data_IF_784587249372
#
_entry.id   IF_784587249372
#
_cell.length_a   1.000
_cell.length_b   1.000
_cell.length_c   1.000
_cell.angle_alpha   90.00
_cell.angle_beta   90.00
_cell.angle_gamma   90.00
#
_symmetry.space_group_name_H-M   'P 1'
#
loop_
_entity.id
_entity.type
_entity.pdbx_description
1 polymer ?
#
# COMPACT_ATOMS: atom_id res chain seq x y z
N UNK A 1 -5.11 -15.89 -15.50
CA UNK A 1 -6.12 -16.63 -16.16
C UNK A 1 -6.75 -17.11 -14.85
N UNK A 2 -8.57 -16.69 -15.07
CA UNK A 2 -9.38 -17.35 -14.42
C UNK A 2 -9.83 -18.88 -13.62
N UNK A 3 -8.88 -19.75 -14.15
CA UNK A 3 -8.54 -20.94 -14.02
C UNK A 3 -7.47 -21.00 -12.85
N UNK A 4 -6.07 -20.18 -13.16
CA UNK A 4 -5.33 -20.15 -11.99
C UNK A 4 -6.01 -19.51 -10.57
N UNK A 5 -7.12 -18.40 -10.97
CA UNK A 5 -7.47 -17.64 -9.52
C UNK A 5 -8.06 -18.56 -8.48
N UNK A 6 -9.18 -19.93 -9.55
CA UNK A 6 -9.84 -20.67 -8.86
C UNK A 6 -9.19 -21.57 -8.27
N UNK A 7 -8.09 -22.29 -8.65
CA UNK A 7 -7.66 -23.02 -8.20
C UNK A 7 -6.61 -22.08 -6.97
N UNK A 8 -6.01 -21.46 -6.61
CA UNK A 8 -5.48 -20.46 -5.38
C UNK A 8 -6.73 -20.49 -4.54
N UNK A 9 -7.54 -19.49 -4.91
CA UNK A 9 -8.71 -19.59 -4.29
C UNK A 9 -9.07 -21.05 -3.87
N UNK A 10 -9.07 -22.22 -4.28
CA UNK A 10 -9.55 -23.15 -3.61
C UNK A 10 -8.81 -23.43 -2.59
N UNK A 11 -7.53 -23.37 -3.06
CA UNK A 11 -6.24 -24.14 -2.23
C UNK A 11 -6.42 -23.59 -1.34
N UNK A 12 -6.39 -22.01 -1.00
CA UNK A 12 -6.94 -21.51 0.42
C UNK A 12 -7.81 -21.69 1.02
N UNK A 13 -9.19 -21.32 0.34
CA UNK A 13 -10.26 -22.18 1.39
C UNK A 13 -10.25 -23.71 1.74
N UNK A 14 -9.33 -24.50 1.43
CA UNK A 14 -9.31 -25.97 1.79
C UNK A 14 -8.46 -25.57 3.01
N UNK A 15 -7.27 -25.01 2.73
CA UNK A 15 -6.18 -24.76 3.70
C UNK A 15 -6.73 -24.19 4.89
N UNK A 16 -7.78 -23.10 5.10
CA UNK A 16 -8.56 -22.69 6.12
C UNK A 16 -9.56 -23.88 6.86
N UNK A 17 -10.14 -24.61 5.86
CA UNK A 17 -11.36 -25.58 6.30
C UNK A 17 -10.58 -26.68 7.06
N UNK A 18 -9.38 -27.16 6.23
CA UNK A 18 -8.90 -28.67 6.63
C UNK A 18 -7.97 -28.25 7.84
N UNK A 19 -7.35 -27.42 8.18
CA UNK A 19 -6.82 -27.49 9.04
C UNK A 19 -7.60 -26.68 10.49
N UNK A 20 -8.55 -26.09 10.33
CA UNK A 20 -9.48 -26.53 11.42
C UNK A 20 -10.22 -27.68 11.39
N UNK A 21 -10.55 -28.72 11.02
CA UNK A 21 -10.74 -29.65 11.22
C UNK A 21 -9.79 -30.46 11.78
N UNK A 22 -8.40 -30.60 11.10
CA UNK A 22 -7.30 -31.38 12.21
C UNK A 22 -7.11 -30.43 13.54
N UNK A 23 -7.34 -29.40 13.67
CA UNK A 23 -7.32 -29.20 15.27
C UNK A 23 -8.33 -29.94 15.97
N UNK A 24 -9.33 -30.36 15.30
CA UNK A 24 -10.46 -30.77 16.28
C UNK A 24 -10.80 -32.35 16.74
N UNK A 25 -9.42 -33.14 15.74
CA UNK A 25 -8.93 -34.79 16.38
C UNK A 25 -8.54 -34.77 17.53
N UNK A 26 -8.46 -34.13 18.76
CA UNK A 26 -8.80 -34.69 20.09
C UNK A 26 -9.98 -34.19 21.54
N UNK A 27 -10.71 -35.31 21.56
CA UNK A 27 -11.51 -35.57 22.60
C UNK A 27 -13.31 -35.11 22.20
N UNK A 28 -13.90 -36.31 22.25
CA UNK A 28 -15.21 -36.12 21.53
C UNK A 28 -15.84 -35.88 22.63
N UNK A 29 -15.45 -35.16 24.03
CA UNK A 29 -16.09 -34.77 24.97
C UNK A 29 -16.11 -33.29 25.59
N UNK A 30 -16.48 -32.15 24.11
CA UNK A 30 -16.67 -30.85 24.86
C UNK A 30 -17.34 -30.04 24.35
N UNK A 31 -18.21 -29.15 24.57
CA UNK A 31 -19.42 -28.38 23.49
C UNK A 31 -18.55 -27.10 22.94
N UNK A 32 -19.30 -27.36 21.63
CA UNK A 32 -19.57 -25.71 21.04
C UNK A 32 -18.37 -24.77 20.90
N UNK A 33 -17.36 -23.93 21.56
CA UNK A 33 -15.96 -23.26 21.64
C UNK A 33 -14.77 -23.46 20.94
N UNK A 34 -14.89 -24.66 20.27
CA UNK A 34 -13.40 -24.99 19.85
C UNK A 34 -13.11 -24.94 18.52
N UNK A 35 -14.44 -24.77 17.93
CA UNK A 35 -14.35 -24.38 16.28
C UNK A 35 -14.04 -22.89 15.94
N UNK A 36 -14.12 -22.11 16.93
CA UNK A 36 -13.85 -20.19 16.56
C UNK A 36 -12.27 -20.49 16.41
N UNK A 37 -12.08 -20.50 17.61
CA UNK A 37 -10.29 -20.53 18.38
C UNK A 37 -9.48 -21.04 17.08
N UNK A 38 -9.69 -22.76 16.49
CA UNK A 38 -9.05 -23.04 15.10
C UNK A 38 -8.80 -22.13 13.69
N UNK A 39 -9.94 -21.96 13.51
CA UNK A 39 -10.46 -21.15 12.43
C UNK A 39 -9.56 -19.81 12.64
N UNK A 40 -9.63 -19.02 13.74
CA UNK A 40 -8.77 -17.82 14.36
C UNK A 40 -6.81 -17.71 14.18
N UNK A 41 -6.70 -19.03 14.61
CA UNK A 41 -5.28 -19.47 14.76
C UNK A 41 -4.91 -19.40 13.36
N UNK A 42 -5.69 -20.14 11.74
CA UNK A 42 -5.24 -20.28 10.90
C UNK A 42 -5.52 -18.70 10.16
N UNK A 43 -6.48 -18.11 10.16
CA UNK A 43 -6.33 -16.78 9.90
C UNK A 43 -5.02 -16.05 10.00
N UNK A 44 -4.51 -15.98 11.55
CA UNK A 44 -3.60 -15.12 11.83
C UNK A 44 -2.21 -16.07 11.42
N UNK A 45 -2.18 -17.26 11.00
CA UNK A 45 -0.49 -17.76 10.33
C UNK A 45 -0.75 -17.32 8.99
N UNK A 46 -2.27 -16.96 8.26
CA UNK A 46 -1.88 -16.63 6.83
C UNK A 46 -1.58 -15.51 6.11
N UNK A 47 -2.48 -14.64 7.58
CA UNK A 47 -2.25 -13.28 7.53
C UNK A 47 -0.45 -12.63 8.02
N UNK A 48 0.32 -13.31 9.27
CA UNK A 48 1.64 -12.96 9.16
C UNK A 48 2.24 -13.42 7.86
N UNK A 49 1.90 -14.54 7.35
CA UNK A 49 2.63 -15.14 6.28
C UNK A 49 3.02 -14.41 5.14
N UNK A 50 1.99 -13.81 4.73
CA UNK A 50 1.18 -12.61 4.06
C UNK A 50 1.89 -11.49 3.83
N UNK A 51 1.82 -10.93 5.09
CA UNK A 51 2.71 -9.92 5.24
C UNK A 51 4.15 -9.99 5.14
N UNK A 52 5.11 -10.93 5.95
CA UNK A 52 6.29 -11.61 5.36
C UNK A 52 6.85 -11.44 3.75
N UNK A 53 5.86 -12.17 3.33
CA UNK A 53 5.97 -12.10 1.88
C UNK A 53 5.85 -10.85 0.78
N UNK A 54 5.12 -9.93 1.27
CA UNK A 54 4.84 -8.69 0.86
C UNK A 54 5.94 -7.88 0.73
N UNK A 55 6.44 -7.31 2.39
CA UNK A 55 7.54 -6.85 2.56
C UNK A 55 8.85 -7.49 2.37
N UNK A 56 9.13 -8.92 1.98
CA UNK A 56 10.15 -9.29 1.12
C UNK A 56 9.98 -8.92 -0.46
N UNK A 57 9.17 -9.39 -1.31
CA UNK A 57 8.78 -8.85 -2.53
C UNK A 57 8.68 -7.27 -2.59
N UNK A 58 8.78 -6.23 -2.04
CA UNK A 58 8.98 -4.69 -2.48
C UNK A 58 10.23 -4.63 -1.61
N UNK A 59 11.62 -5.19 -0.97
CA UNK A 59 12.11 -4.96 -0.43
C UNK A 59 13.22 -5.43 -1.55
N UNK A 60 12.98 -6.58 -2.97
CA UNK A 60 13.52 -6.88 -3.93
C UNK A 60 13.66 -6.50 -5.34
N UNK A 61 12.77 -5.12 -5.33
CA UNK A 61 12.66 -4.55 -6.37
C UNK A 61 13.95 -3.50 -6.64
N UNK A 62 14.25 -3.82 -7.87
CA UNK A 62 15.40 -3.38 -8.67
C UNK A 62 15.62 -2.15 -9.26
N UNK A 63 16.33 -0.91 -9.09
CA UNK A 63 16.33 -0.28 -9.78
C UNK A 63 16.90 -0.73 -11.33
N UNK A 64 16.43 -0.48 -12.46
CA UNK A 64 17.13 -0.52 -13.31
C UNK A 64 18.34 0.59 -13.89
N UNK A 65 19.68 0.65 -14.43
CA UNK A 65 21.02 1.54 -14.91
C UNK A 65 20.01 2.87 -15.33
N UNK A 66 20.44 4.20 -14.97
CA UNK A 66 19.94 5.38 -15.17
C UNK A 66 18.80 5.58 -15.18
N UNK A 67 17.67 4.88 -14.58
CA UNK A 67 16.49 5.04 -13.38
C UNK A 67 16.14 5.96 -12.92
N UNK A 68 15.99 7.45 -12.52
CA UNK A 68 15.15 7.91 -11.82
C UNK A 68 14.47 7.15 -10.31
N UNK A 69 14.72 7.96 -9.31
CA UNK A 69 13.76 6.82 -8.28
C UNK A 69 12.34 7.10 -8.27
N UNK A 70 12.13 8.69 -9.03
CA UNK A 70 10.48 8.58 -9.27
C UNK A 70 10.12 7.52 -10.11
N UNK A 71 11.09 7.28 -11.22
CA UNK A 71 10.46 6.45 -12.99
C UNK A 71 10.38 5.09 -12.40
N UNK A 72 11.69 5.02 -11.06
CA UNK A 72 11.00 2.87 -10.58
C UNK A 72 10.16 3.04 -9.44
N UNK A 73 10.03 4.12 -8.48
CA UNK A 73 8.24 4.14 -7.85
C UNK A 73 7.01 4.01 -8.50
N UNK A 74 7.22 5.03 -9.35
CA UNK A 74 5.76 4.86 -10.70
C UNK A 74 5.54 3.31 -11.15
N UNK A 75 6.76 3.06 -11.93
CA UNK A 75 6.57 1.48 -12.44
C UNK A 75 6.38 0.41 -11.90
N UNK A 76 6.87 0.61 -10.35
CA UNK A 76 6.64 -0.73 -9.51
C UNK A 76 5.48 -0.59 -8.65
N UNK A 77 4.97 0.90 -8.61
CA UNK A 77 3.54 1.41 -7.80
C UNK A 77 2.50 0.57 -8.93
N UNK A 78 2.25 0.75 -9.85
CA UNK A 78 1.37 0.66 -11.19
C UNK A 78 1.13 -0.73 -10.78
N UNK A 79 2.40 -1.48 -10.93
CA UNK A 79 1.93 -3.21 -11.07
C UNK A 79 1.86 -4.00 -9.84
N UNK A 80 1.85 -3.21 -8.89
CA UNK A 80 1.99 -3.31 -7.40
C UNK A 80 0.58 -3.23 -7.05
N UNK A 81 0.01 -2.33 -7.17
CA UNK A 81 -1.39 -2.21 -6.93
C UNK A 81 -2.61 -2.63 -8.06
N UNK A 82 -1.55 -3.02 -9.07
CA UNK A 82 -2.87 -4.29 -9.92
C UNK A 82 -2.86 -5.99 -9.12
N UNK A 83 -1.87 -6.15 -8.65
CA UNK A 83 -1.60 -7.13 -8.15
C UNK A 83 -2.06 -7.23 -6.33
N UNK A 84 -2.09 -6.66 -6.14
CA UNK A 84 -2.77 -5.97 -4.36
C UNK A 84 -3.95 -6.13 -4.86
N UNK A 85 -5.10 -5.52 -6.08
CA UNK A 85 -6.43 -5.92 -6.26
C UNK A 85 -6.53 -7.22 -6.56
N UNK A 86 -5.85 -8.22 -7.00
CA UNK A 86 -5.93 -9.21 -7.23
C UNK A 86 -5.98 -10.54 -5.94
N UNK A 87 -4.68 -10.20 -5.51
CA UNK A 87 -4.71 -10.93 -4.07
C UNK A 87 -5.93 -10.67 -3.52
N UNK A 88 -6.70 -9.44 -3.13
CA UNK A 88 -7.49 -9.03 -2.22
C UNK A 88 -8.89 -9.96 -2.51
N UNK A 89 -8.83 -9.94 -4.03
CA UNK A 89 -9.63 -11.13 -4.43
C UNK A 89 -9.82 -12.54 -4.22
N UNK A 90 -8.28 -13.13 -4.34
CA UNK A 90 -7.97 -14.23 -4.20
C UNK A 90 -7.88 -14.30 -2.65
N UNK A 91 -7.63 -13.92 -1.88
CA UNK A 91 -7.65 -14.00 -0.04
C UNK A 91 -9.64 -13.31 0.27
N UNK A 92 -10.15 -13.49 0.06
CA UNK A 92 -11.73 -12.80 -0.08
C UNK A 92 -12.76 -13.56 1.40
N UNK A 93 -12.05 -14.85 1.10
CA UNK A 93 -12.29 -15.32 2.03
C UNK A 93 -11.73 -15.27 3.82
N UNK A 94 -10.61 -15.16 3.75
CA UNK A 94 -9.80 -14.41 4.75
C UNK A 94 -10.64 -12.99 4.80
N UNK A 95 -11.04 -12.20 4.49
CA UNK A 95 -11.25 -10.91 4.54
C UNK A 95 -12.41 -10.80 5.27
N UNK A 96 -13.43 -11.46 4.74
CA UNK A 96 -14.80 -11.66 5.21
C UNK A 96 -14.72 -12.37 6.49
N UNK A 97 -14.06 -12.88 6.61
CA UNK A 97 -14.62 -14.29 8.13
C UNK A 97 -13.49 -14.09 9.47
N UNK A 98 -12.22 -13.76 8.68
CA UNK A 98 -11.18 -13.49 9.61
C UNK A 98 -10.98 -11.88 9.94
N UNK A 99 -10.78 -11.20 8.74
CA UNK A 99 -10.38 -9.88 9.13
C UNK A 99 -11.61 -8.78 9.79
N UNK A 100 -12.71 -8.96 8.90
CA UNK A 100 -14.16 -8.60 9.80
C UNK A 100 -14.30 -9.15 11.43
N UNK A 101 -14.52 -10.20 11.65
CA UNK A 101 -13.97 -10.57 12.71
C UNK A 101 -12.64 -9.82 14.12
N UNK A 102 -12.19 -10.00 13.44
CA UNK A 102 -10.92 -9.08 14.49
C UNK A 102 -10.73 -7.74 14.34
N UNK A 103 -11.10 -7.23 13.19
CA UNK A 103 -11.74 -5.52 13.23
C UNK A 103 -12.53 -5.39 14.01
N UNK A 104 -13.74 -6.17 14.38
CA UNK A 104 -15.18 -6.09 14.99
C UNK A 104 -14.71 -6.42 16.34
N UNK A 105 -13.90 -7.06 16.74
CA UNK A 105 -13.20 -7.44 18.08
C UNK A 105 -12.08 -6.05 18.78
N UNK A 106 -12.21 -4.94 17.48
CA UNK A 106 -11.07 -4.08 18.25
C UNK A 106 -9.66 -3.77 17.64
N UNK A 107 -9.38 -5.02 17.00
CA UNK A 107 -7.94 -5.14 16.12
C UNK A 107 -8.44 -4.17 15.13
N UNK A 108 -7.90 -2.76 15.42
CA UNK A 108 -7.67 -1.95 14.47
C UNK A 108 -6.57 -1.97 13.14
N UNK A 109 -5.42 -2.86 13.85
CA UNK A 109 -4.21 -3.05 13.15
C UNK A 109 -4.08 -4.02 11.76
N UNK A 110 -5.21 -4.96 11.94
CA UNK A 110 -5.51 -5.90 11.18
C UNK A 110 -6.66 -4.84 10.03
N UNK A 111 -5.73 -5.69 8.37
CA UNK A 111 -6.73 -5.13 7.25
C UNK A 111 -6.85 -5.84 6.51
N UNK A 112 -7.72 -5.67 5.38
CA UNK A 112 -8.41 -6.36 4.32
C UNK A 112 -7.14 -6.22 3.22
N UNK A 113 -6.99 -7.45 2.53
CA UNK A 113 -5.73 -7.67 1.82
C UNK A 113 -4.99 -6.64 1.22
N UNK A 114 -6.30 -5.83 0.53
CA UNK A 114 -5.74 -4.92 -0.39
C UNK A 114 -4.78 -3.86 0.64
N UNK A 115 -5.75 -3.38 1.68
CA UNK A 115 -5.44 -2.02 2.67
C UNK A 115 -3.93 -2.61 2.85
N UNK A 116 -3.80 -3.67 3.24
CA UNK A 116 -2.54 -4.78 3.72
C UNK A 116 -1.71 -4.11 3.14
N UNK A 117 -1.35 -4.50 1.35
CA UNK A 117 -0.55 -4.39 0.45
C UNK A 117 -0.46 -2.76 0.41
N UNK A 118 -1.23 -1.46 0.27
CA UNK A 118 -0.69 -0.71 0.49
C UNK A 118 -0.13 -0.04 1.71
N UNK A 119 -0.52 -1.03 2.81
CA UNK A 119 0.35 -0.40 4.52
C UNK A 119 1.96 -1.07 4.23
N UNK A 120 1.78 -1.68 3.53
CA UNK A 120 3.27 -2.41 3.30
C UNK A 120 4.07 -2.03 2.82
N UNK A 121 3.33 -1.12 1.33
CA UNK A 121 4.41 -0.50 0.23
C UNK A 121 4.12 1.00 1.16
N UNK A 122 3.67 1.33 1.80
CA UNK A 122 3.92 2.62 2.55
C UNK A 122 5.27 2.58 2.90
N UNK A 123 5.34 1.14 4.69
CA UNK A 123 6.03 0.86 5.20
C UNK A 123 7.27 0.82 4.71
N UNK A 124 7.56 -0.18 3.62
CA UNK A 124 9.31 -0.82 2.88
C UNK A 124 9.30 0.92 1.57
N UNK A 125 8.49 0.69 0.89
CA UNK A 125 9.07 1.62 0.18
C UNK A 125 8.96 3.08 0.10
N UNK A 126 7.58 3.73 0.98
CA UNK A 126 7.58 4.71 0.64
C UNK A 126 7.83 5.81 1.39
N UNK A 127 7.90 5.29 3.00
CA UNK A 127 8.39 5.94 4.08
C UNK A 127 9.53 6.46 3.98
N UNK A 128 11.14 4.94 4.21
CA UNK A 128 12.17 5.27 4.12
C UNK A 128 12.54 6.36 2.73
N UNK A 129 11.94 6.36 1.64
CA UNK A 129 12.20 7.11 0.52
C UNK A 129 11.64 8.09 0.04
N UNK A 130 10.63 9.11 0.69
CA UNK A 130 9.91 10.17 0.80
C UNK A 130 10.20 11.25 0.17
N UNK A 131 11.12 11.45 1.15
CA UNK A 131 12.35 12.58 0.95
C UNK A 131 12.89 12.89 -0.91
N UNK A 132 13.75 11.67 -0.94
CA UNK A 132 13.75 11.47 -2.45
C UNK A 132 13.01 11.47 -3.23
N UNK A 133 11.96 11.00 -3.10
CA UNK A 133 10.73 11.01 -4.10
C UNK A 133 10.14 12.58 -4.40
N UNK A 134 9.99 13.18 -3.24
CA UNK A 134 9.56 14.12 -3.29
C UNK A 134 10.35 15.41 -3.65
N UNK A 135 11.84 15.25 -3.12
CA UNK A 135 12.29 16.40 -4.25
C UNK A 135 12.74 16.06 -5.74
N UNK A 136 12.33 14.75 -6.48
CA UNK A 136 12.62 14.24 -7.64
C UNK A 136 11.19 15.33 -8.27
N UNK A 137 10.08 15.04 -7.57
CA UNK A 137 8.87 15.57 -8.12
C UNK A 137 9.10 17.25 -8.34
N UNK A 138 9.55 17.43 -6.88
CA UNK A 138 9.36 19.26 -6.73
C UNK A 138 10.60 19.55 -8.16
N UNK A 139 11.50 18.91 -8.01
CA UNK A 139 12.53 19.24 -9.04
C UNK A 139 12.00 19.08 -11.00
N UNK A 140 11.09 18.38 -10.89
CA UNK A 140 10.61 18.07 -12.07
C UNK A 140 9.46 18.93 -12.92
N UNK A 141 8.92 19.90 -11.16
CA UNK A 141 8.07 21.19 -11.31
C UNK A 141 8.59 22.09 -11.68
N UNK A 142 9.69 22.55 -11.10
CA UNK A 142 10.65 23.88 -11.19
C UNK A 142 11.24 23.52 -12.26
N UNK A 143 11.19 22.43 -13.01
CA UNK A 143 12.39 22.37 -14.72
C UNK A 143 10.97 22.74 -15.41
N UNK A 144 9.84 22.46 -15.37
CA UNK A 144 8.20 22.35 -16.35
C UNK A 144 8.25 24.09 -16.37
N UNK A 145 8.31 24.66 -15.04
CA UNK A 145 8.08 25.90 -14.94
C UNK A 145 9.06 27.07 -15.77
N UNK A 146 10.54 26.44 -15.73
CA UNK A 146 11.53 26.65 -16.57
C UNK A 146 11.14 26.09 -18.30
N UNK A 147 10.48 25.74 -18.46
CA UNK A 147 9.92 25.59 -20.41
C UNK A 147 10.34 24.30 -20.45
N UNK A 148 10.73 23.71 -19.88
CA UNK A 148 11.48 21.87 -20.07
C UNK A 148 10.07 21.20 -20.13
N UNK A 149 10.32 20.11 -20.98
CA UNK A 149 9.33 18.85 -21.29
C UNK A 149 9.03 18.21 -19.93
N UNK A 150 8.53 17.87 -19.40
CA UNK A 150 8.35 16.51 -18.00
C UNK A 150 7.14 15.40 -18.31
N UNK A 151 7.10 14.51 -17.55
CA UNK A 151 6.31 13.47 -17.91
C UNK A 151 5.20 13.69 -16.66
N UNK A 152 4.14 14.49 -16.99
CA UNK A 152 3.62 14.81 -16.28
C UNK A 152 2.26 13.56 -15.40
N UNK A 153 2.45 12.49 -16.53
CA UNK A 153 1.74 11.19 -16.12
C UNK A 153 2.24 10.81 -14.99
N UNK A 154 3.60 10.89 -14.91
CA UNK A 154 4.54 10.26 -14.32
C UNK A 154 4.41 11.09 -12.51
N UNK A 155 4.54 12.20 -12.62
CA UNK A 155 3.94 12.75 -11.33
C UNK A 155 2.65 12.49 -10.84
N UNK A 156 1.70 12.82 -12.12
CA UNK A 156 0.77 12.51 -11.22
C UNK A 156 0.04 10.94 -10.57
N UNK A 157 0.92 10.45 -11.52
CA UNK A 157 0.80 9.01 -10.37
C UNK A 157 1.50 8.86 -9.46
N UNK A 158 2.45 9.37 -9.24
CA UNK A 158 3.47 8.85 -7.93
C UNK A 158 2.02 10.62 -6.61
N UNK A 159 1.91 11.57 -6.99
CA UNK A 159 1.35 12.29 -6.09
C UNK A 159 -0.07 11.38 -5.69
N UNK A 160 -1.11 10.74 -6.86
CA UNK A 160 -1.90 9.56 -6.50
C UNK A 160 -1.69 8.63 -5.24
N UNK A 161 -0.44 8.65 -5.41
CA UNK A 161 0.15 7.02 -4.67
C UNK A 161 -0.51 7.69 -2.93
N UNK A 162 0.19 8.75 -3.15
CA UNK A 162 0.08 9.52 -1.90
C UNK A 162 -1.26 9.67 -0.71
N UNK A 163 -1.90 10.19 -1.71
CA UNK A 163 -3.49 10.06 -1.52
C UNK A 163 -3.65 8.37 -1.28
N UNK A 164 -3.57 7.52 -2.01
CA UNK A 164 -3.94 6.73 -1.82
C UNK A 164 -3.22 5.58 -0.18
N UNK A 165 -2.39 5.86 0.40
CA UNK A 165 -1.16 5.50 0.93
C UNK A 165 -1.86 6.23 2.26
N UNK A 166 -2.94 7.77 1.92
CA UNK A 166 -3.72 8.15 3.18
C UNK A 166 -4.80 7.05 3.79
N UNK A 167 -4.87 6.30 4.82
CA UNK A 167 -5.23 5.22 5.54
C UNK A 167 -5.32 5.67 6.87
N UNK A 168 -6.16 5.75 7.16
CA UNK A 168 -7.23 5.44 8.78
C UNK A 168 -7.38 4.78 9.65
N UNK A 169 -6.48 4.09 10.55
CA UNK A 169 -6.79 2.79 10.70
C UNK A 169 -8.37 2.56 11.20
N UNK A 170 -8.39 3.75 11.93
CA UNK A 170 -9.71 3.34 12.48
C UNK A 170 -10.97 3.37 11.85
N UNK A 171 -11.14 4.57 11.01
CA UNK A 171 -11.87 4.09 9.87
C UNK A 171 -11.35 3.95 8.31
N UNK A 172 -11.45 2.88 7.75
CA UNK A 172 -10.95 2.55 6.07
C UNK A 172 -11.87 3.42 5.23
N UNK A 173 -12.87 3.72 5.51
CA UNK A 173 -13.90 4.30 4.82
C UNK A 173 -13.33 6.05 4.74
N UNK A 174 -12.43 6.85 5.75
CA UNK A 174 -12.58 8.07 5.66
C UNK A 174 -11.41 8.39 4.70
N UNK A 175 -11.56 9.58 3.97
CA UNK A 175 -10.67 10.26 3.37
C UNK A 175 -9.78 10.93 4.37
N UNK A 176 -8.35 10.22 4.03
CA UNK A 176 -7.30 10.90 5.03
C UNK A 176 -5.87 11.25 3.63
N UNK A 177 -5.91 12.42 3.88
CA UNK A 177 -4.72 13.31 3.26
C UNK A 177 -3.45 13.75 3.97
N UNK A 178 -3.40 13.42 5.16
CA UNK A 178 -2.73 13.44 5.59
C UNK A 178 -0.87 13.29 4.99
N UNK A 179 -0.48 11.85 4.63
CA UNK A 179 0.36 11.33 3.79
C UNK A 179 0.78 12.35 2.50
N UNK A 180 -0.50 12.79 2.08
CA UNK A 180 -0.58 14.02 1.00
C UNK A 180 -0.40 15.03 1.54
N UNK A 181 -0.39 15.58 2.13
CA UNK A 181 -0.60 16.88 2.95
C UNK A 181 0.89 17.03 3.26
N UNK A 182 1.25 16.18 4.11
CA UNK A 182 2.44 16.47 5.07
C UNK A 182 3.89 15.96 4.45
N UNK A 183 3.99 14.98 3.17
CA UNK A 183 5.14 15.01 2.41
C UNK A 183 4.92 15.81 1.12
N UNK A 184 3.69 15.98 0.71
CA UNK A 184 3.77 16.90 -0.66
C UNK A 184 3.57 18.39 -0.95
N UNK A 185 2.23 18.43 -0.46
CA UNK A 185 1.35 19.95 -0.65
C UNK A 185 2.32 20.84 0.15
N UNK A 186 2.89 20.66 1.27
CA UNK A 186 3.90 21.76 2.01
C UNK A 186 4.87 21.43 1.50
N UNK A 187 5.79 21.20 1.22
CA UNK A 187 6.77 21.10 0.29
C UNK A 187 6.52 21.66 -0.73
N UNK A 188 5.64 21.19 -1.12
CA UNK A 188 5.52 22.00 -2.76
C UNK A 188 4.84 23.88 -2.65
N UNK A 189 4.25 23.95 -1.57
CA UNK A 189 3.88 25.64 -1.32
C UNK A 189 5.22 26.51 -0.73
N UNK A 190 6.08 25.69 -0.32
CA UNK A 190 7.31 26.11 0.15
C UNK A 190 7.67 26.43 -0.84
N UNK A 191 8.37 25.73 -1.15
CA UNK A 191 9.18 25.63 -2.91
C UNK A 191 8.67 26.31 -3.93
N UNK A 192 6.88 26.80 -4.30
CA UNK A 192 6.61 27.72 -5.25
C UNK A 192 6.71 28.87 -4.61
N UNK A 193 6.67 29.40 -3.51
CA UNK A 193 6.62 30.82 -2.80
C UNK A 193 8.53 31.06 -3.25
N UNK A 194 9.07 30.49 -2.59
CA UNK A 194 9.91 30.33 -3.20
C UNK A 194 10.50 30.96 -4.59
N UNK A 195 10.52 29.71 -5.39
CA UNK A 195 10.13 30.17 -6.77
C UNK A 195 9.95 31.67 -7.23
N UNK A 196 8.55 31.59 -6.48
CA UNK A 196 7.95 33.07 -7.38
C UNK A 196 9.09 34.54 -6.79
N UNK A 197 9.46 34.19 -5.56
CA UNK A 197 9.98 35.79 -4.67
C UNK A 197 11.09 36.05 -5.70
N UNK A 198 11.93 34.78 -6.06
CA UNK A 198 13.53 34.96 -6.65
C UNK A 198 12.75 35.33 -7.99
N UNK A 199 12.07 34.78 -8.79
CA UNK A 199 11.32 35.41 -9.97
C UNK A 199 11.24 37.06 -10.39
N UNK A 200 10.51 37.33 -9.40
CA UNK A 200 10.10 38.91 -8.66
C UNK A 200 10.94 39.35 -8.17
N UNK A 201 12.21 39.52 -8.04
CA UNK A 201 13.02 40.06 -7.28
C UNK A 201 14.21 39.88 -8.63
N UNK A 202 14.55 39.12 -9.54
CA UNK A 202 15.17 39.10 -10.79
C UNK A 202 14.49 40.08 -11.65
N UNK A 203 13.19 40.15 -12.14
CA UNK A 203 12.38 40.86 -12.77
C UNK A 203 12.30 42.26 -12.80
N UNK A 204 12.26 42.55 -11.33
CA UNK A 204 12.96 43.88 -11.07
C UNK A 204 13.74 44.41 -10.64
N UNK A 205 14.76 43.63 -10.94
CA UNK A 205 16.67 43.52 -11.17
C UNK A 205 16.64 43.78 -12.31
N UNK A 206 15.88 43.96 -13.57
CA UNK A 206 16.16 43.96 -15.22
C UNK A 206 15.17 45.20 -15.75
N UNK A 207 14.10 45.35 -15.02
CA UNK A 207 13.36 46.48 -15.23
C UNK A 207 13.60 47.61 -14.28
#
# INVERSE_FOLDING_TARGET
SPTMYMEVYTAIYNYCVNKSRSSGHFNADKPTGSQNQSSILVGSEIYERLQKYLKHYIGNFQRQPDESFLKFYVRHWKRYTIGAIFLNHTFDYMNRYWVQKERSDGKRHIFDVNTLCLMTWKEVMFDPNSTVLVNEILNQITEERDGKNISRGTLTTAIKSFVALGIDPQDLKKLNLNVYIQAFEIPFLARTEAYYKEYSEQYLDTH
#
